data_IF_833849642851
#
_entry.id   IF_833849642851
#
_cell.length_a   1.000
_cell.length_b   1.000
_cell.length_c   1.000
_cell.angle_alpha   90.00
_cell.angle_beta   90.00
_cell.angle_gamma   90.00
#
_symmetry.space_group_name_H-M   'P 1'
#
loop_
_entity.id
_entity.type
_entity.pdbx_description
1 polymer ?
#
# COMPACT_ATOMS: atom_id res chain seq x y z
N UNK A 1 -4.41 16.59 41.53
CA UNK A 1 -5.61 15.71 40.29
C UNK A 1 -5.00 14.96 39.46
N UNK A 2 -5.08 13.56 40.13
CA UNK A 2 -4.82 11.91 39.00
C UNK A 2 -5.56 11.98 37.73
N UNK A 3 -4.88 12.39 36.30
CA UNK A 3 -5.04 12.39 34.92
C UNK A 3 -5.35 10.48 35.23
N UNK A 4 -6.43 9.84 35.27
CA UNK A 4 -7.02 8.56 34.91
C UNK A 4 -6.48 8.09 33.61
N UNK A 5 -5.27 7.22 33.63
CA UNK A 5 -4.80 6.68 32.33
C UNK A 5 -6.22 5.62 32.07
N UNK A 6 -6.49 6.09 30.79
CA UNK A 6 -7.84 5.25 29.98
C UNK A 6 -7.21 3.98 29.47
N UNK A 7 -7.19 2.79 30.42
CA UNK A 7 -7.00 1.55 30.19
C UNK A 7 -7.39 1.18 28.82
N UNK A 8 -5.93 1.38 27.95
CA UNK A 8 -6.32 0.88 26.43
C UNK A 8 -7.47 -0.68 26.22
N UNK A 9 -8.30 -0.35 25.73
CA UNK A 9 -8.96 -1.82 25.72
C UNK A 9 -7.97 -2.49 25.33
N UNK A 10 -8.43 -3.79 26.26
CA UNK A 10 -7.44 -5.01 26.07
C UNK A 10 -7.87 -5.59 24.43
N UNK A 11 -6.99 -5.46 23.53
CA UNK A 11 -6.68 -6.16 22.33
C UNK A 11 -7.73 -7.77 22.59
N UNK A 12 -8.61 -7.63 21.88
CA UNK A 12 -9.29 -9.11 21.98
C UNK A 12 -8.86 -10.47 21.42
N UNK A 13 -7.17 -10.19 20.72
CA UNK A 13 -6.47 -10.54 19.92
C UNK A 13 -5.29 -11.06 20.35
N UNK A 14 -5.18 -12.07 20.97
CA UNK A 14 -3.83 -12.93 20.98
C UNK A 14 -2.43 -12.03 20.37
N UNK A 15 -1.53 -12.33 20.91
CA UNK A 15 -0.07 -11.87 19.96
C UNK A 15 -0.17 -12.92 18.70
N UNK A 16 -0.88 -14.00 18.84
CA UNK A 16 -0.73 -15.22 17.59
C UNK A 16 -1.65 -14.98 16.35
N UNK A 17 -2.98 -14.24 17.06
CA UNK A 17 -3.93 -14.14 16.31
C UNK A 17 -3.42 -12.96 15.24
N UNK A 18 -2.82 -11.54 15.67
CA UNK A 18 -2.35 -10.73 15.42
C UNK A 18 -1.46 -11.15 14.04
N UNK A 19 -0.32 -11.90 14.44
CA UNK A 19 0.37 -12.48 13.32
C UNK A 19 0.06 -13.10 12.50
N UNK A 20 -1.36 -13.49 12.09
CA UNK A 20 -2.51 -14.43 11.33
C UNK A 20 -2.51 -13.24 10.61
N UNK A 21 -3.04 -12.46 10.91
CA UNK A 21 -3.69 -11.70 10.47
C UNK A 21 -3.01 -10.96 9.79
N UNK A 22 -1.70 -10.00 10.25
CA UNK A 22 -0.02 -9.76 9.61
C UNK A 22 0.18 -10.98 8.00
N UNK A 23 0.10 -12.02 8.18
CA UNK A 23 0.30 -12.74 6.88
C UNK A 23 -0.98 -12.75 6.07
N UNK A 24 -1.90 -12.99 6.63
CA UNK A 24 -3.31 -12.98 5.81
C UNK A 24 -3.40 -11.86 4.92
N UNK A 25 -3.47 -10.30 5.77
CA UNK A 25 -3.76 -9.19 5.17
C UNK A 25 -2.33 -8.59 3.96
N UNK A 26 -1.35 -9.25 4.52
CA UNK A 26 -0.34 -9.36 3.55
C UNK A 26 -0.12 -9.94 2.16
N UNK A 27 -1.11 -11.07 2.16
CA UNK A 27 -1.23 -12.08 0.49
C UNK A 27 -2.62 -11.47 0.34
N UNK A 28 -3.20 -10.74 0.83
CA UNK A 28 -4.64 -10.56 0.76
C UNK A 28 -4.46 -9.06 -0.22
N UNK A 29 -3.32 -8.18 0.62
CA UNK A 29 -2.65 -6.78 -0.40
C UNK A 29 -2.23 -7.42 -1.73
N UNK A 30 -1.41 -8.74 -1.96
CA UNK A 30 -0.89 -9.27 -3.19
C UNK A 30 -2.39 -9.01 -4.10
N UNK A 31 -2.43 -10.04 -3.86
CA UNK A 31 -4.15 -10.31 -4.60
C UNK A 31 -4.87 -9.05 -5.00
N UNK A 32 -4.76 -8.13 -4.27
CA UNK A 32 -5.91 -7.09 -4.27
C UNK A 32 -4.84 -6.23 -5.67
N UNK A 33 -3.61 -6.25 -5.52
CA UNK A 33 -2.50 -5.13 -5.85
C UNK A 33 -2.27 -5.93 -7.53
N UNK A 34 -2.19 -7.59 -7.66
CA UNK A 34 -2.60 -8.23 -9.10
C UNK A 34 -3.61 -7.64 -9.90
N UNK A 35 -4.58 -7.47 -9.26
CA UNK A 35 -6.23 -7.39 -9.71
C UNK A 35 -6.10 -5.87 -10.11
N UNK A 36 -5.17 -4.80 -9.16
CA UNK A 36 -5.54 -3.76 -9.67
C UNK A 36 -6.57 -3.25 -8.58
N UNK A 37 -7.17 -3.56 -7.80
CA UNK A 37 -7.96 -3.48 -6.94
C UNK A 37 -7.01 -2.60 -5.64
N UNK A 38 -6.72 -1.20 -5.70
CA UNK A 38 -6.15 -0.43 -4.74
C UNK A 38 -6.54 -0.27 -3.62
N UNK A 39 -8.17 0.06 -3.40
CA UNK A 39 -8.61 0.40 -2.23
C UNK A 39 -8.84 -1.09 -1.84
N UNK A 40 -8.91 -1.86 -2.11
CA UNK A 40 -8.44 -3.66 -1.21
C UNK A 40 -7.26 -3.41 -0.88
N UNK A 41 -6.28 -3.38 -1.50
CA UNK A 41 -4.87 -3.36 -1.51
C UNK A 41 -4.39 -2.53 -0.40
N UNK A 42 -4.47 -1.19 -0.36
CA UNK A 42 -4.40 0.16 0.89
C UNK A 42 -5.24 -0.22 1.89
N UNK A 43 -5.88 -1.11 2.52
CA UNK A 43 -7.28 -1.66 3.15
C UNK A 43 -6.12 -2.42 4.03
N UNK A 44 -6.10 -3.43 3.44
CA UNK A 44 -4.85 -4.38 3.73
C UNK A 44 -3.54 -3.90 4.50
N UNK A 45 -3.27 -3.47 3.64
CA UNK A 45 -1.82 -2.63 4.12
C UNK A 45 -1.85 -2.04 5.38
N UNK A 46 -2.96 -1.20 5.47
CA UNK A 46 -3.00 -0.87 6.89
C UNK A 46 -3.50 -1.57 8.04
N UNK A 47 -4.04 -2.47 8.04
CA UNK A 47 -4.27 -3.49 9.14
C UNK A 47 -3.05 -4.13 9.22
N UNK A 48 -2.53 -4.62 8.42
CA UNK A 48 -1.07 -5.18 8.38
C UNK A 48 0.10 -3.98 9.01
N UNK A 49 0.32 -2.86 8.96
CA UNK A 49 0.99 -1.54 9.77
C UNK A 49 0.14 -1.95 11.01
N UNK A 50 -1.19 -1.74 10.93
CA UNK A 50 -1.63 -1.89 12.79
C UNK A 50 -1.49 -3.03 13.56
N UNK A 51 -1.77 -3.87 13.01
CA UNK A 51 -1.63 -5.33 13.64
C UNK A 51 -0.42 -5.34 14.10
N UNK A 52 0.91 -4.79 13.09
CA UNK A 52 2.39 -5.33 13.75
C UNK A 52 2.71 -3.96 14.79
N UNK A 53 2.20 -2.84 14.43
CA UNK A 53 2.90 -1.50 15.76
C UNK A 53 2.04 -2.51 17.28
N UNK A 54 1.02 -2.77 16.81
CA UNK A 54 0.36 -3.70 18.49
C UNK A 54 1.02 -4.44 19.24
N UNK A 55 1.76 -5.35 18.21
CA UNK A 55 3.12 -6.24 18.75
C UNK A 55 4.43 -6.14 18.77
N UNK A 56 4.57 -4.57 18.08
CA UNK A 56 5.85 -4.39 18.04
C UNK A 56 6.62 -5.21 17.08
N UNK A 57 6.03 -5.84 15.47
CA UNK A 57 6.80 -6.66 15.00
C UNK A 57 7.37 -6.05 14.12
N UNK A 58 8.21 -6.16 13.27
CA UNK A 58 9.15 -5.27 11.90
C UNK A 58 8.37 -6.18 10.75
N UNK A 59 7.96 -5.40 10.05
CA UNK A 59 7.45 -5.62 8.57
C UNK A 59 8.41 -5.33 7.51
N UNK A 60 8.70 -6.38 6.57
CA UNK A 60 9.18 -5.64 5.32
C UNK A 60 8.55 -4.32 4.60
N UNK A 61 9.67 -3.24 5.00
CA UNK A 61 8.82 -1.77 4.34
C UNK A 61 8.95 -2.32 2.62
N UNK A 62 9.95 -2.34 2.62
CA UNK A 62 10.38 -2.64 1.07
C UNK A 62 9.11 -3.67 0.38
N UNK A 63 8.80 -5.01 0.71
CA UNK A 63 8.18 -5.75 0.26
C UNK A 63 6.66 -4.79 0.29
N UNK A 64 5.96 -4.27 1.46
CA UNK A 64 4.91 -3.38 1.11
C UNK A 64 5.38 -2.17 0.21
N UNK A 65 6.07 -1.65 -0.17
CA UNK A 65 6.32 -0.78 -1.39
C UNK A 65 6.20 -1.41 -2.37
N UNK A 66 6.66 -2.40 -3.04
CA UNK A 66 7.12 -3.29 -4.01
C UNK A 66 5.15 -3.67 -4.52
N UNK A 67 4.22 -3.80 -3.82
CA UNK A 67 2.67 -4.24 -3.29
C UNK A 67 2.22 -2.97 -3.80
N UNK A 68 2.53 -1.84 -3.15
CA UNK A 68 2.25 -0.97 -3.32
C UNK A 68 1.99 0.00 -4.68
N UNK A 69 3.40 -0.30 -5.29
CA UNK A 69 3.93 0.22 -6.80
C UNK A 69 3.55 -1.01 -7.65
N UNK A 70 3.16 -2.10 -7.57
CA UNK A 70 2.06 -3.12 -8.54
C UNK A 70 0.96 -2.40 -8.57
N UNK A 71 0.39 -2.43 -7.40
CA UNK A 71 -1.26 -2.23 -7.17
C UNK A 71 -1.71 -1.04 -7.72
N UNK A 72 -0.91 0.02 -7.86
CA UNK A 72 -1.25 1.65 -8.14
C UNK A 72 -1.05 1.57 -9.96
N UNK A 73 0.18 0.52 -10.20
CA UNK A 73 0.29 0.89 -11.95
C UNK A 73 -0.72 -0.27 -12.83
N UNK A 74 -1.13 -1.26 -11.71
CA UNK A 74 -2.23 -1.98 -12.32
C UNK A 74 -3.81 -1.06 -11.95
N UNK A 75 -3.80 -0.69 -11.32
CA UNK A 75 -5.06 0.09 -10.97
C UNK A 75 -5.10 0.99 -11.83
N UNK A 76 -4.06 1.78 -12.22
CA UNK A 76 -4.20 2.85 -13.74
C UNK A 76 -4.53 2.27 -15.07
N UNK A 77 -4.18 0.48 -15.22
CA UNK A 77 -4.62 -0.05 -16.54
C UNK A 77 -5.87 -0.17 -16.36
N UNK A 78 -6.49 -0.51 -15.39
CA UNK A 78 -7.76 -0.94 -14.86
C UNK A 78 -8.32 0.37 -14.91
N UNK A 79 -8.12 1.49 -14.78
CA UNK A 79 -8.95 2.47 -14.83
C UNK A 79 -8.81 2.87 -16.23
N UNK A 80 -7.97 2.73 -16.99
CA UNK A 80 -7.74 3.73 -18.16
C UNK A 80 -8.49 2.77 -19.33
N UNK A 81 -9.08 1.12 -19.01
CA UNK A 81 -9.70 0.71 -19.45
C UNK A 81 -10.99 1.00 -19.86
N UNK A 82 -11.37 1.40 -18.25
CA UNK A 82 -12.93 1.37 -17.70
C UNK A 82 -13.04 3.00 -18.40
N UNK A 83 -12.68 3.75 -18.27
CA UNK A 83 -12.39 5.48 -18.66
C UNK A 83 -12.83 4.99 -20.08
N UNK A 84 -12.09 4.44 -21.06
CA UNK A 84 -12.22 4.08 -22.75
C UNK A 84 -13.87 3.43 -22.72
N UNK A 85 -13.83 2.56 -21.90
CA UNK A 85 -15.47 2.04 -22.22
C UNK A 85 -16.17 2.96 -22.10
N UNK A 86 -16.48 3.46 -20.51
CA UNK A 86 -17.66 4.85 -20.33
C UNK A 86 -17.35 5.59 -21.75
N UNK A 87 -16.40 6.21 -22.28
CA UNK A 87 -16.45 6.87 -23.44
C UNK A 87 -17.30 6.77 -24.21
N UNK A 88 -17.22 5.01 -24.60
CA UNK A 88 -18.08 4.29 -26.21
C UNK A 88 -19.28 4.27 -25.35
N UNK A 89 -19.82 4.02 -24.29
CA UNK A 89 -20.94 4.53 -23.69
C UNK A 89 -21.64 6.13 -23.84
N UNK A 90 -20.66 6.70 -24.33
CA UNK A 90 -20.91 8.08 -23.98
C UNK A 90 -21.69 8.99 -22.46
N UNK A 91 -20.85 8.23 -21.58
CA UNK A 91 -20.55 8.78 -19.91
C UNK A 91 -19.44 9.86 -19.83
N UNK A 92 -19.53 10.72 -20.24
CA UNK A 92 -18.20 11.68 -20.47
C UNK A 92 -17.73 12.14 -18.65
N UNK A 93 -18.75 12.79 -18.24
CA UNK A 93 -18.88 12.88 -16.82
C UNK A 93 -18.07 12.03 -15.81
N UNK A 94 -18.01 10.74 -15.72
CA UNK A 94 -18.11 9.41 -15.11
C UNK A 94 -16.58 8.93 -15.65
N UNK A 95 -16.09 9.24 -16.93
CA UNK A 95 -15.24 8.90 -17.41
C UNK A 95 -13.82 10.17 -17.04
N UNK A 96 -14.68 11.44 -16.94
CA UNK A 96 -13.53 12.45 -16.32
C UNK A 96 -13.61 12.17 -14.82
N UNK A 97 -14.49 11.60 -13.88
CA UNK A 97 -14.38 11.75 -12.73
C UNK A 97 -13.17 9.99 -12.41
N UNK A 98 -13.28 9.47 -13.40
CA UNK A 98 -11.95 8.00 -12.85
C UNK A 98 -10.92 8.82 -13.60
N UNK A 99 -10.62 9.83 -14.47
CA UNK A 99 -9.42 10.28 -15.02
C UNK A 99 -8.84 11.06 -13.72
N UNK A 100 -9.69 11.69 -12.94
CA UNK A 100 -9.08 12.75 -11.61
C UNK A 100 -8.39 10.94 -11.01
N UNK A 101 -9.08 9.82 -10.41
CA UNK A 101 -8.37 8.64 -9.84
C UNK A 101 -7.01 8.51 -10.04
N UNK A 102 -6.85 7.84 -11.43
CA UNK A 102 -6.33 7.38 -12.35
C UNK A 102 -4.80 8.48 -12.10
N UNK A 103 -5.03 9.92 -12.50
CA UNK A 103 -4.07 10.75 -12.04
C UNK A 103 -3.23 10.81 -10.70
N UNK A 104 -4.19 10.60 -10.01
CA UNK A 104 -4.06 10.18 -8.36
C UNK A 104 -2.96 8.54 -7.95
N UNK A 105 -3.05 7.86 -9.21
CA UNK A 105 -2.88 6.83 -8.68
C UNK A 105 -1.45 6.47 -9.24
N UNK A 106 -1.09 7.36 -10.48
CA UNK A 106 0.26 7.38 -11.68
C UNK A 106 1.47 8.41 -10.62
N UNK A 107 0.11 9.83 -9.89
CA UNK A 107 1.15 9.97 -8.42
C UNK A 107 2.21 9.08 -7.96
N UNK A 108 1.06 8.79 -7.35
CA UNK A 108 1.33 7.73 -5.85
C UNK A 108 2.45 6.76 -6.29
N UNK A 109 2.22 5.69 -7.83
CA UNK A 109 3.31 4.96 -8.56
C UNK A 109 4.68 5.42 -8.35
N UNK A 110 4.65 6.65 -9.06
CA UNK A 110 5.74 7.51 -9.37
C UNK A 110 6.94 7.74 -8.19
N UNK A 111 5.96 8.41 -6.60
CA UNK A 111 6.51 8.65 -5.91
C UNK A 111 7.24 7.44 -4.98
N UNK A 112 6.75 6.57 -5.32
CA UNK A 112 6.92 5.22 -4.40
C UNK A 112 8.23 4.37 -5.31
N UNK A 113 8.02 4.51 -6.28
CA UNK A 113 9.67 4.92 -7.36
C UNK A 113 10.31 5.11 -7.05
N UNK A 114 10.36 6.41 -7.20
CA UNK A 114 11.61 7.10 -6.93
C UNK A 114 11.83 7.49 -5.78
N UNK A 115 11.50 7.06 -4.61
CA UNK A 115 11.47 6.30 -2.87
C UNK A 115 12.55 5.14 -2.97
N UNK A 116 12.04 4.52 -4.01
CA UNK A 116 12.80 3.17 -4.01
C UNK A 116 13.74 3.07 -4.41
N UNK A 117 14.06 4.18 -5.68
CA UNK A 117 15.71 4.27 -6.44
C UNK A 117 16.38 4.90 -5.53
N UNK A 118 15.97 6.31 -4.66
CA UNK A 118 16.31 6.90 -3.86
C UNK A 118 17.24 5.85 -3.00
N UNK A 119 16.50 5.19 -2.49
CA UNK A 119 16.81 4.25 -1.27
C UNK A 119 18.25 3.32 -2.03
N UNK A 120 17.98 2.86 -3.07
CA UNK A 120 18.87 1.87 -3.76
C UNK A 120 19.88 2.55 -3.99
N UNK A 121 20.48 3.63 -4.39
CA UNK A 121 21.10 4.40 -4.41
C UNK A 121 21.80 4.64 -3.13
N UNK A 122 21.33 4.97 -2.10
CA UNK A 122 21.82 4.96 -0.99
C UNK A 122 22.93 3.67 -0.18
N UNK A 123 22.09 3.34 -0.65
CA UNK A 123 22.72 1.26 -0.23
C UNK A 123 24.02 1.22 -1.19
N UNK A 124 23.56 1.54 -2.30
CA UNK A 124 24.91 1.47 -3.38
C UNK A 124 26.21 1.87 -2.80
N UNK A 125 26.28 3.51 -2.86
CA UNK A 125 26.81 4.66 -2.41
C UNK A 125 27.54 3.99 -1.03
N UNK A 126 26.69 3.59 0.13
CA UNK A 126 27.59 3.22 1.61
C UNK A 126 27.98 1.47 1.44
N UNK A 127 27.79 0.70 0.39
CA UNK A 127 28.60 -0.03 -0.42
C UNK A 127 29.91 0.51 -0.64
N UNK A 128 30.12 1.15 -1.39
CA UNK A 128 31.33 1.22 -2.24
C UNK A 128 32.57 1.78 -1.14
N UNK A 129 31.48 3.24 -0.08
CA UNK A 129 32.24 3.52 1.28
C UNK A 129 33.09 2.73 2.24
N UNK A 130 31.99 1.29 2.11
CA UNK A 130 32.83 0.65 3.52
C UNK A 130 34.16 -0.49 2.21
N UNK A 131 34.20 -0.55 0.96
CA UNK A 131 34.96 -1.23 -0.04
C UNK A 131 36.19 -0.39 0.42
N UNK A 132 36.20 0.70 0.37
CA UNK A 132 37.79 1.71 0.58
C UNK A 132 38.29 1.70 2.07
#
# INVERSE_FOLDING_TARGET
MFRRRRKKPQSLLTEGERRELIRENMEYARKCAEDGNVSGMEMAIEMVINHSHAINEIVDMMEIKRIKLMGYQRGVEVLNQRIATLREEGKEEEAERLGILMRSYRREALSIKDEMERRERMRRMRREINKR
#
